data_IF_918668137369
#
_entry.id   IF_918668137369
#
_cell.length_a   1.000
_cell.length_b   1.000
_cell.length_c   1.000
_cell.angle_alpha   90.00
_cell.angle_beta   90.00
_cell.angle_gamma   90.00
#
_symmetry.space_group_name_H-M   'P 1'
#
loop_
_entity.id
_entity.type
_entity.pdbx_description
1 polymer ?
#
# COMPACT_ATOMS: atom_id res chain seq x y z
N UNK A 1 -30.12 3.74 -4.40
CA UNK A 1 -30.14 4.38 -3.06
C UNK A 1 -29.73 3.90 -2.31
N UNK A 2 -28.72 4.30 -1.06
CA UNK A 2 -27.42 3.87 -0.01
C UNK A 2 -28.36 4.42 1.07
N UNK A 3 -29.03 3.80 2.18
CA UNK A 3 -29.79 4.78 2.69
C UNK A 3 -28.69 4.96 4.30
N UNK A 4 -28.12 4.01 4.78
CA UNK A 4 -26.89 4.53 5.60
C UNK A 4 -25.67 5.25 4.95
N UNK A 5 -25.85 5.65 3.51
CA UNK A 5 -24.42 6.15 3.11
C UNK A 5 -23.34 5.57 3.15
N UNK A 6 -21.81 6.34 2.94
CA UNK A 6 -21.22 5.93 2.67
C UNK A 6 -19.87 5.38 3.97
N UNK A 7 -18.91 4.10 4.00
CA UNK A 7 -18.64 4.09 5.32
C UNK A 7 -17.82 4.85 5.84
N UNK A 8 -16.81 5.60 4.89
CA UNK A 8 -15.92 6.62 5.64
C UNK A 8 -16.66 7.60 6.17
N UNK A 9 -17.91 7.76 5.82
CA UNK A 9 -18.84 9.03 6.69
C UNK A 9 -19.49 8.32 7.76
N UNK A 10 -19.18 7.11 8.46
CA UNK A 10 -19.92 6.53 9.30
C UNK A 10 -18.69 6.32 10.15
N UNK A 11 -17.20 5.94 9.66
CA UNK A 11 -15.85 5.78 10.23
C UNK A 11 -15.54 7.84 10.98
N UNK A 12 -15.63 7.87 10.06
CA UNK A 12 -14.90 9.95 10.67
C UNK A 12 -16.05 10.43 11.47
N UNK A 13 -17.41 10.53 11.27
CA UNK A 13 -17.89 10.95 11.84
C UNK A 13 -17.95 11.19 13.55
N UNK A 14 -17.97 11.82 14.12
CA UNK A 14 -18.17 12.02 15.61
C UNK A 14 -19.43 11.15 16.34
N UNK A 15 -20.39 11.96 15.42
CA UNK A 15 -21.90 10.84 16.21
C UNK A 15 -22.37 9.67 15.38
N UNK A 16 -21.80 8.97 14.28
CA UNK A 16 -21.81 7.83 14.01
C UNK A 16 -20.60 6.79 14.63
N UNK A 17 -21.06 5.47 15.53
CA UNK A 17 -20.45 4.83 15.52
C UNK A 17 -20.90 3.40 15.17
N UNK A 18 -20.01 2.69 14.54
CA UNK A 18 -20.47 1.47 14.02
C UNK A 18 -20.33 0.35 14.77
N UNK A 19 -20.40 -0.21 15.71
CA UNK A 19 -20.06 -1.58 16.61
C UNK A 19 -19.19 -2.80 15.62
N UNK A 20 -18.45 -3.25 16.58
CA UNK A 20 -17.40 -4.19 16.04
C UNK A 20 -17.96 -5.21 15.13
N UNK A 21 -19.66 -6.11 14.86
CA UNK A 21 -19.88 -6.52 14.42
C UNK A 21 -20.30 -6.23 13.14
N UNK A 22 -21.13 -4.91 13.28
CA UNK A 22 -21.18 -4.14 11.52
C UNK A 22 -19.70 -3.77 10.74
N UNK A 23 -18.71 -3.82 11.53
CA UNK A 23 -17.65 -3.05 10.99
C UNK A 23 -16.86 -4.21 10.21
N UNK A 24 -16.74 -5.86 10.94
CA UNK A 24 -16.32 -6.87 10.74
C UNK A 24 -17.28 -7.50 9.53
N UNK A 25 -18.82 -7.31 9.54
CA UNK A 25 -19.87 -7.64 8.30
C UNK A 25 -19.34 -6.93 7.25
N UNK A 26 -19.04 -5.29 7.29
CA UNK A 26 -18.65 -4.84 6.24
C UNK A 26 -17.18 -4.81 5.91
N UNK A 27 -16.57 -5.44 6.30
CA UNK A 27 -15.02 -6.00 6.15
C UNK A 27 -15.39 -7.04 5.17
N UNK A 28 -15.75 -8.13 5.74
CA UNK A 28 -16.35 -9.33 4.72
C UNK A 28 -16.96 -9.20 3.56
N UNK A 29 -18.06 -8.65 3.19
CA UNK A 29 -18.54 -8.00 2.49
C UNK A 29 -17.79 -7.25 1.32
N UNK A 30 -17.04 -6.25 2.00
CA UNK A 30 -15.98 -6.01 0.92
C UNK A 30 -14.85 -7.00 0.41
N UNK A 31 -14.61 -7.81 0.93
CA UNK A 31 -14.02 -9.26 0.86
C UNK A 31 -14.60 -10.06 -0.24
N UNK A 32 -16.21 -10.40 -0.34
CA UNK A 32 -16.76 -10.90 -0.79
C UNK A 32 -17.11 -10.17 -2.06
N UNK A 33 -17.68 -8.90 -2.24
CA UNK A 33 -17.57 -8.00 -3.33
C UNK A 33 -16.34 -8.30 -4.46
N UNK A 34 -14.85 -8.11 -3.68
CA UNK A 34 -13.59 -8.19 -4.66
C UNK A 34 -12.75 -9.31 -5.20
N UNK A 35 -13.78 -10.50 -4.01
CA UNK A 35 -13.64 -11.66 -4.64
C UNK A 35 -14.21 -12.55 -5.92
N UNK A 36 -15.69 -11.43 -6.25
CA UNK A 36 -16.44 -11.69 -6.69
C UNK A 36 -16.11 -11.03 -8.17
N UNK A 37 -15.24 -9.74 -8.13
CA UNK A 37 -14.33 -8.88 -9.01
C UNK A 37 -13.36 -9.84 -9.68
N UNK A 38 -12.59 -10.54 -9.14
CA UNK A 38 -11.39 -10.69 -9.47
C UNK A 38 -11.40 -12.11 -9.80
N UNK A 39 -12.13 -13.18 -9.26
CA UNK A 39 -12.29 -14.70 -9.47
C UNK A 39 -13.69 -15.81 -9.75
N UNK A 40 -15.25 -14.53 -9.60
CA UNK A 40 -16.62 -15.59 -9.75
C UNK A 40 -17.16 -14.92 -11.36
N UNK A 41 -16.62 -13.39 -11.78
CA UNK A 41 -17.36 -13.03 -12.38
C UNK A 41 -16.50 -13.72 -14.20
N UNK A 42 -17.18 -13.52 -15.07
CA UNK A 42 -16.79 -14.13 -16.47
C UNK A 42 -15.17 -13.87 -16.88
N UNK A 43 -14.84 -12.50 -16.87
CA UNK A 43 -13.48 -11.71 -16.48
C UNK A 43 -13.17 -11.49 -15.29
N UNK A 44 -11.53 -11.05 -15.36
CA UNK A 44 -11.61 -10.51 -13.68
C UNK A 44 -11.58 -8.80 -14.59
N UNK A 45 -12.23 -8.36 -13.24
CA UNK A 45 -12.32 -6.49 -13.14
C UNK A 45 -11.58 -6.21 -12.06
N UNK A 46 -10.82 -4.98 -12.22
CA UNK A 46 -9.65 -4.78 -11.26
C UNK A 46 -10.68 -3.11 -11.69
N UNK A 47 -10.67 -3.07 -9.92
CA UNK A 47 -11.39 -1.68 -9.75
C UNK A 47 -10.98 -0.58 -9.66
N UNK A 48 -9.50 -0.50 -8.96
CA UNK A 48 -8.57 0.71 -8.87
C UNK A 48 -8.93 1.76 -8.39
N UNK A 49 -9.79 1.93 -7.37
CA UNK A 49 -10.39 2.97 -6.59
C UNK A 49 -10.96 2.13 -5.57
N UNK A 50 -10.46 1.22 -4.87
CA UNK A 50 -11.13 0.58 -3.20
C UNK A 50 -10.92 1.76 -2.67
N UNK A 51 -12.13 2.32 -1.74
CA UNK A 51 -11.88 3.22 -1.10
C UNK A 51 -12.85 3.44 0.35
N UNK A 52 -12.71 3.31 1.25
CA UNK A 52 -13.81 3.81 2.19
C UNK A 52 -14.77 4.68 1.94
N UNK A 53 -14.86 5.71 0.62
CA UNK A 53 -15.91 6.72 0.60
C UNK A 53 -16.78 5.77 -0.35
N UNK A 54 -16.13 4.94 -1.42
CA UNK A 54 -16.71 4.26 -2.43
C UNK A 54 -17.25 2.89 -1.72
N UNK A 55 -17.32 2.48 -0.70
CA UNK A 55 -17.98 1.54 0.00
C UNK A 55 -19.21 2.21 0.38
N UNK A 56 -20.41 1.57 -0.23
CA UNK A 56 -21.84 2.04 -0.03
C UNK A 56 -22.07 1.19 0.99
N UNK A 57 -23.52 1.25 2.24
CA UNK A 57 -23.95 0.60 2.70
C UNK A 57 -26.22 0.59 2.67
N UNK A 58 -26.56 -0.33 2.95
CA UNK A 58 -27.53 -0.74 2.65
C UNK A 58 -28.22 -0.42 3.93
N UNK A 59 -29.53 -0.51 4.12
CA UNK A 59 -30.20 -0.66 5.15
C UNK A 59 -30.20 -1.53 6.03
N UNK A 60 -29.11 -2.88 6.14
CA UNK A 60 -29.10 -3.72 7.28
C UNK A 60 -27.46 -3.98 6.94
N UNK A 61 -26.66 -2.59 6.99
CA UNK A 61 -25.00 -2.25 7.16
C UNK A 61 -24.76 -3.14 5.93
N UNK A 62 -24.96 -3.81 5.26
CA UNK A 62 -24.16 -4.56 4.34
C UNK A 62 -23.64 -3.93 3.21
N UNK A 63 -22.31 -4.00 2.92
CA UNK A 63 -21.41 -3.49 1.99
C UNK A 63 -21.49 -3.30 0.72
N UNK A 64 -21.27 -2.70 0.10
CA UNK A 64 -21.76 -2.63 -1.36
C UNK A 64 -20.64 -1.90 -2.36
N UNK A 65 -19.74 -2.42 -3.02
CA UNK A 65 -18.65 -1.88 -3.41
C UNK A 65 -19.50 -1.16 -4.72
N UNK A 66 -18.91 0.38 -4.91
CA UNK A 66 -19.14 1.08 -6.15
C UNK A 66 -18.36 2.03 -6.54
N UNK A 67 -18.89 3.15 -7.30
CA UNK A 67 -17.95 3.65 -8.49
C UNK A 67 -16.60 2.75 -9.38
N UNK A 68 -17.11 2.54 -10.35
CA UNK A 68 -16.23 1.22 -11.15
C UNK A 68 -16.21 2.39 -12.53
N UNK A 69 -16.14 3.68 -12.32
CA UNK A 69 -15.47 4.72 -13.11
C UNK A 69 -13.98 4.52 -13.87
N UNK A 70 -13.60 4.05 -13.25
CA UNK A 70 -11.90 3.56 -13.07
C UNK A 70 -11.62 2.13 -13.36
N UNK A 71 -12.35 1.33 -13.29
CA UNK A 71 -12.26 -0.32 -13.72
C UNK A 71 -12.23 -0.87 -14.70
N UNK A 72 -11.65 -1.69 -15.12
CA UNK A 72 -11.07 -2.02 -16.14
C UNK A 72 -11.09 -4.06 -16.20
N UNK A 73 -11.49 -4.30 -17.13
CA UNK A 73 -11.52 -6.08 -17.56
C UNK A 73 -10.00 -6.01 -18.05
N UNK A 74 -9.72 -7.53 -17.49
CA UNK A 74 -8.29 -7.74 -17.58
C UNK A 74 -8.50 -9.40 -17.66
N UNK A 75 -7.85 -10.10 -18.97
CA UNK A 75 -8.14 -11.07 -19.64
C UNK A 75 -6.94 -11.96 -18.84
N UNK A 76 -7.38 -12.87 -18.13
CA UNK A 76 -6.44 -13.71 -16.85
C UNK A 76 -5.20 -14.05 -17.46
N UNK A 77 -5.07 -14.20 -18.80
CA UNK A 77 -3.88 -14.99 -19.29
C UNK A 77 -2.54 -13.29 -19.54
N UNK A 78 -3.25 -11.89 -19.75
CA UNK A 78 -2.18 -11.51 -20.17
C UNK A 78 -1.96 -10.26 -18.95
N UNK A 79 -2.00 -10.75 -17.99
CA UNK A 79 -1.20 -9.82 -17.26
C UNK A 79 -1.29 -8.38 -17.36
N UNK A 80 -0.83 -7.20 -15.77
CA UNK A 80 -0.93 -6.38 -15.44
C UNK A 80 -0.86 -4.99 -16.79
N UNK A 81 -2.13 -4.63 -17.22
CA UNK A 81 -2.10 -3.51 -18.36
C UNK A 81 -1.51 -1.98 -17.85
N UNK A 82 -0.65 -1.26 -18.98
CA UNK A 82 -0.52 0.16 -18.48
C UNK A 82 -2.02 0.55 -18.87
N UNK A 83 -1.98 1.54 -18.11
CA UNK A 83 -3.27 2.17 -17.72
C UNK A 83 -2.93 4.09 -17.18
N UNK A 84 -3.43 5.05 -17.71
CA UNK A 84 -3.13 6.24 -16.98
C UNK A 84 -3.41 6.12 -15.39
N UNK A 85 -2.31 7.10 -14.74
CA UNK A 85 -2.36 7.23 -13.03
C UNK A 85 -3.83 7.15 -12.59
N UNK A 86 -4.11 6.71 -12.58
CA UNK A 86 -5.69 7.25 -11.73
C UNK A 86 -5.58 6.39 -10.24
N UNK A 87 -6.70 7.23 -9.26
CA UNK A 87 -6.93 5.82 -7.79
C UNK A 87 -6.76 7.00 -6.86
N UNK A 88 -6.89 6.47 -5.60
CA UNK A 88 -6.94 7.71 -4.86
C UNK A 88 -5.42 7.63 -3.72
N UNK A 89 -5.15 8.76 -3.63
CA UNK A 89 -3.60 8.46 -2.00
C UNK A 89 -4.15 8.27 -1.21
N UNK A 90 -3.16 8.01 -0.98
CA UNK A 90 -3.55 6.53 0.40
C UNK A 90 -3.81 5.20 0.52
N UNK A 91 -4.58 5.11 -0.85
CA UNK A 91 -5.03 3.53 -0.84
C UNK A 91 -4.01 3.16 -2.62
N UNK A 92 -3.55 3.59 -3.22
CA UNK A 92 -3.05 3.51 -4.08
C UNK A 92 -2.06 2.28 -3.77
N UNK A 93 -1.40 1.17 -4.50
CA UNK A 93 -0.58 0.22 -4.04
C UNK A 93 0.60 1.17 -4.49
N UNK A 94 1.62 0.84 -3.78
CA UNK A 94 3.17 1.69 -3.83
C UNK A 94 3.70 1.45 -5.77
N UNK A 95 3.49 -0.03 -6.31
CA UNK A 95 3.65 -0.27 -8.05
C UNK A 95 2.97 0.67 -8.70
N UNK A 96 1.68 0.88 -8.45
CA UNK A 96 0.72 1.82 -9.12
C UNK A 96 0.98 3.11 -9.29
N UNK A 97 1.62 3.59 -7.92
CA UNK A 97 1.88 5.25 -7.47
C UNK A 97 3.46 5.54 -8.53
N UNK A 98 4.15 4.60 -8.96
CA UNK A 98 5.47 4.13 -9.76
C UNK A 98 5.25 3.73 -11.25
N UNK A 99 4.48 3.02 -11.59
CA UNK A 99 4.38 2.35 -13.01
C UNK A 99 3.37 2.91 -13.56
N UNK A 100 1.79 3.50 -12.69
CA UNK A 100 0.40 3.33 -13.53
C UNK A 100 -0.23 2.49 -13.49
N UNK A 101 0.47 1.30 -13.50
CA UNK A 101 -0.28 0.10 -13.84
C UNK A 101 -1.24 -0.77 -12.94
N UNK A 102 -2.26 -1.26 -12.93
CA UNK A 102 -3.15 -1.51 -12.16
C UNK A 102 -3.09 -3.17 -12.16
N UNK A 103 -3.21 -3.63 -11.05
CA UNK A 103 -3.92 -5.33 -10.79
C UNK A 103 -4.75 -6.13 -10.20
N UNK A 104 -4.89 -6.92 -10.18
CA UNK A 104 -6.04 -7.52 -8.77
C UNK A 104 -5.38 -7.22 -7.57
N UNK A 105 -4.00 -7.39 -7.46
CA UNK A 105 -2.86 -7.32 -6.53
C UNK A 105 -3.17 -5.55 -5.63
N UNK A 106 -3.38 -4.98 -6.72
CA UNK A 106 -3.67 -3.66 -5.96
C UNK A 106 -4.84 -2.97 -5.69
N UNK A 107 -5.82 -3.77 -6.30
CA UNK A 107 -7.11 -3.85 -5.50
C UNK A 107 -7.06 -4.59 -4.65
N UNK A 108 -6.07 -5.45 -3.98
CA UNK A 108 -5.78 -6.30 -2.95
C UNK A 108 -5.18 -5.52 -1.96
N UNK A 109 -4.59 -4.40 -2.01
CA UNK A 109 -3.51 -3.41 -1.60
C UNK A 109 -4.56 -2.58 -1.01
N UNK A 110 -5.34 -1.78 -1.60
CA UNK A 110 -6.32 -0.84 -1.55
C UNK A 110 -7.41 -1.85 -0.62
N UNK A 111 -8.18 -3.05 -0.53
CA UNK A 111 -8.79 -3.52 0.50
C UNK A 111 -7.78 -3.31 1.70
N UNK A 112 -6.71 -4.13 1.51
CA UNK A 112 -5.57 -4.27 2.49
C UNK A 112 -6.00 -2.86 4.22
N UNK A 113 -6.06 -1.60 3.05
CA UNK A 113 -5.93 -0.63 3.15
C UNK A 113 -7.63 0.01 3.92
N UNK A 114 -8.29 -0.43 3.57
CA UNK A 114 -9.51 -0.54 4.18
C UNK A 114 -10.03 -1.28 5.21
N UNK A 115 -9.35 -2.24 5.20
CA UNK A 115 -9.43 -3.35 6.40
C UNK A 115 -8.91 -2.72 7.63
N UNK A 116 -7.61 -2.14 7.63
CA UNK A 116 -7.27 -1.08 8.50
C UNK A 116 -8.37 -0.14 9.02
N UNK A 117 -8.73 0.83 8.05
CA UNK A 117 -9.57 2.14 8.05
C UNK A 117 -11.21 1.77 9.01
N UNK A 118 -11.35 -0.20 9.27
CA UNK A 118 -12.63 0.11 9.33
C UNK A 118 -11.83 -0.47 11.26
N UNK A 119 -10.81 -1.43 11.28
CA UNK A 119 -10.37 -1.74 12.67
C UNK A 119 -10.20 -0.49 13.70
N UNK A 120 -9.40 -0.03 12.94
CA UNK A 120 -8.25 1.83 13.69
C UNK A 120 -9.47 2.68 13.43
N UNK A 121 -10.33 3.02 12.95
CA UNK A 121 -11.67 4.11 12.89
C UNK A 121 -11.12 5.09 12.56
N UNK A 122 -9.45 5.01 11.89
CA UNK A 122 -8.66 6.42 11.26
C UNK A 122 -8.42 6.42 9.39
N UNK A 123 -7.64 7.54 9.06
CA UNK A 123 -7.90 7.91 7.62
C UNK A 123 -6.10 7.20 7.38
N UNK A 124 -6.41 6.49 5.82
CA UNK A 124 -4.98 5.89 5.74
C UNK A 124 -3.81 6.96 5.49
N UNK A 125 -3.89 8.02 5.53
CA UNK A 125 -3.33 9.45 5.80
C UNK A 125 -3.74 10.48 6.61
N UNK A 126 -3.37 10.88 7.72
CA UNK A 126 -4.21 11.72 8.67
C UNK A 126 -3.19 12.80 9.08
N UNK A 127 -2.64 14.16 8.95
CA UNK A 127 -1.63 14.79 9.16
C UNK A 127 -1.97 15.75 10.36
N UNK A 128 -3.09 15.38 10.89
CA UNK A 128 -3.35 15.74 11.97
C UNK A 128 -3.15 14.75 13.44
N UNK A 129 -2.24 13.32 13.34
CA UNK A 129 -1.69 12.64 14.15
C UNK A 129 -0.39 12.91 14.07
N UNK A 130 -0.01 12.16 15.15
CA UNK A 130 1.84 12.33 15.56
C UNK A 130 2.33 11.77 14.78
N UNK A 131 3.19 12.16 14.38
CA UNK A 131 4.37 11.98 13.09
C UNK A 131 4.79 10.40 12.84
N UNK A 132 4.72 9.29 13.86
CA UNK A 132 4.57 8.39 13.58
C UNK A 132 3.66 7.60 13.05
N UNK A 133 2.56 8.50 13.19
CA UNK A 133 1.17 7.92 13.03
C UNK A 133 0.36 8.33 11.73
N UNK A 134 1.09 9.05 11.14
CA UNK A 134 0.43 10.16 10.39
C UNK A 134 -0.02 8.88 8.76
N UNK A 135 0.91 7.52 8.55
CA UNK A 135 0.42 6.77 7.48
C UNK A 135 -0.23 5.54 8.34
N UNK A 136 -1.00 5.30 8.38
CA UNK A 136 -2.04 4.07 9.15
C UNK A 136 -1.26 2.66 9.08
N UNK A 137 -0.95 2.60 7.70
CA UNK A 137 -0.52 1.34 7.79
C UNK A 137 1.11 0.96 8.34
N UNK A 138 1.60 1.92 8.24
CA UNK A 138 3.38 2.11 9.17
C UNK A 138 3.30 1.58 10.18
N UNK A 139 2.43 2.70 10.78
CA UNK A 139 1.88 2.66 12.34
C UNK A 139 1.44 1.07 12.73
N UNK A 140 0.32 0.73 11.80
CA UNK A 140 0.39 -1.05 12.43
C UNK A 140 0.73 -1.64 12.37
N UNK A 141 1.64 -1.81 11.32
CA UNK A 141 3.18 -2.48 11.10
C UNK A 141 3.89 -2.59 12.79
N UNK A 142 4.36 -1.70 13.02
CA UNK A 142 5.34 -1.11 14.14
C UNK A 142 4.59 -1.77 15.22
N UNK A 143 2.85 -1.95 15.13
CA UNK A 143 2.71 -2.36 16.60
C UNK A 143 1.96 -3.80 16.31
N UNK A 144 2.03 -4.53 14.95
CA UNK A 144 2.06 -6.00 14.88
C UNK A 144 3.79 -6.06 15.43
N UNK A 145 5.10 -5.53 14.61
CA UNK A 145 6.38 -5.68 15.24
C UNK A 145 6.57 -5.92 16.71
N UNK A 146 5.96 -5.49 17.61
CA UNK A 146 6.09 -5.44 18.55
C UNK A 146 5.14 -6.23 19.27
N UNK A 147 4.26 -6.92 18.66
CA UNK A 147 3.18 -7.75 19.28
C UNK A 147 2.40 -6.62 20.29
N UNK A 148 1.97 -5.13 19.85
CA UNK A 148 0.78 -4.70 20.63
C UNK A 148 -0.27 -4.29 19.42
N UNK A 149 -0.78 -5.28 18.33
CA UNK A 149 -1.45 -4.38 17.29
C UNK A 149 -2.50 -4.40 17.31
N UNK A 150 -3.36 -4.66 19.09
CA UNK A 150 -4.28 -4.25 19.66
C UNK A 150 -4.35 -2.94 19.46
N UNK A 151 -3.41 -2.02 20.29
CA UNK A 151 -3.68 -0.92 20.40
C UNK A 151 -3.76 -0.07 19.22
N UNK A 152 -3.65 -0.23 18.15
CA UNK A 152 -4.27 0.01 16.78
C UNK A 152 -5.82 0.26 16.83
N UNK A 153 -6.43 -0.39 17.99
CA UNK A 153 -8.12 -0.80 17.29
C UNK A 153 -8.80 0.96 17.99
N UNK A 154 -9.84 1.20 17.01
CA UNK A 154 -10.52 1.99 17.33
C UNK A 154 -10.70 2.59 19.14
N UNK A 155 -10.65 3.26 19.49
CA UNK A 155 -10.65 3.86 20.65
C UNK A 155 -12.02 4.01 21.25
N UNK A 156 -13.07 4.07 20.20
CA UNK A 156 -14.33 4.97 20.35
C UNK A 156 -15.23 3.06 20.39
N UNK A 157 -14.36 2.37 20.46
CA UNK A 157 -15.10 0.57 20.16
C UNK A 157 -14.80 0.81 22.08
N UNK A 158 -14.15 1.01 22.75
CA UNK A 158 -14.01 0.90 24.36
C UNK A 158 -14.14 -0.40 24.74
N UNK A 159 -12.90 -1.32 23.56
CA UNK A 159 -12.79 -2.68 24.01
C UNK A 159 -14.11 -3.72 23.68
N UNK A 160 -15.07 -2.82 23.07
CA UNK A 160 -16.20 -3.79 22.79
C UNK A 160 -16.04 -4.48 21.35
N UNK A 161 -15.78 -5.46 21.27
CA UNK A 161 -14.72 -6.49 20.17
C UNK A 161 -14.48 -7.82 20.18
N UNK A 162 -14.22 -8.40 19.26
CA UNK A 162 -13.58 -10.11 19.78
C UNK A 162 -11.89 -9.46 19.39
N UNK A 163 -11.42 -9.87 20.24
CA UNK A 163 -9.90 -9.24 20.14
C UNK A 163 -9.15 -10.35 19.11
N UNK A 164 -9.65 -11.80 18.85
CA UNK A 164 -9.02 -12.88 17.42
C UNK A 164 -9.18 -12.19 16.10
N UNK A 165 -11.09 -11.78 16.14
CA UNK A 165 -11.60 -11.09 14.35
C UNK A 165 -10.36 -9.71 14.35
N UNK A 166 -10.45 -8.83 15.67
CA UNK A 166 -10.03 -7.86 15.28
C UNK A 166 -8.50 -7.81 14.92
N UNK A 167 -7.81 -8.67 15.83
CA UNK A 167 -6.31 -8.80 14.85
C UNK A 167 -6.39 -9.76 13.86
N UNK A 168 -7.00 -10.40 13.45
CA UNK A 168 -7.46 -11.10 11.86
C UNK A 168 -7.05 -10.42 10.86
N UNK A 169 -8.35 -8.96 11.41
CA UNK A 169 -9.04 -8.18 10.52
C UNK A 169 -7.77 -7.00 10.05
N UNK A 170 -6.94 -7.03 11.11
CA UNK A 170 -5.69 -5.59 11.51
C UNK A 170 -4.48 -6.81 10.66
N UNK A 171 -4.29 -7.94 10.46
CA UNK A 171 -2.96 -8.74 9.84
C UNK A 171 -3.00 -9.35 8.56
N UNK A 172 -4.58 -9.46 8.23
CA UNK A 172 -4.96 -9.50 6.76
C UNK A 172 -4.97 -8.33 6.11
N UNK A 173 -5.48 -7.16 7.04
CA UNK A 173 -5.49 -5.83 6.26
C UNK A 173 -3.70 -5.20 5.96
N UNK A 174 -2.81 -5.73 6.72
CA UNK A 174 -1.26 -6.18 6.58
C UNK A 174 -0.44 -6.50 5.56
N UNK A 175 -1.38 -8.38 5.53
CA UNK A 175 -1.12 -9.05 4.30
C UNK A 175 -1.49 -8.26 3.02
N UNK A 176 -2.48 -7.71 2.94
CA UNK A 176 -2.98 -7.49 1.81
C UNK A 176 -2.24 -6.17 1.52
N UNK A 177 -1.91 -5.47 2.10
CA UNK A 177 -1.34 -3.75 2.07
C UNK A 177 0.18 -4.25 2.44
N UNK A 178 0.92 -5.51 1.50
CA UNK A 178 2.21 -5.90 1.72
C UNK A 178 2.90 -5.15 0.50
N UNK A 179 3.96 -4.30 0.83
CA UNK A 179 4.74 -3.57 -0.60
C UNK A 179 5.33 -3.94 -1.71
N UNK A 180 5.37 -5.41 -1.56
CA UNK A 180 6.22 -6.58 -2.99
C UNK A 180 4.50 -7.05 -2.82
N UNK A 181 3.97 -6.55 -4.47
CA UNK A 181 2.70 -7.27 -4.88
C UNK A 181 2.43 -8.65 -5.20
N UNK A 182 3.95 -9.35 -4.76
CA UNK A 182 3.68 -10.90 -5.37
C UNK A 182 3.62 -11.62 -4.05
N UNK A 183 3.68 -10.77 -2.88
CA UNK A 183 3.64 -11.44 -1.39
C UNK A 183 2.14 -11.15 -0.91
N UNK A 184 0.85 -10.29 -1.70
CA UNK A 184 0.11 -10.35 -1.17
C UNK A 184 -0.95 -11.42 -1.58
N UNK A 185 -2.03 -11.77 -0.93
CA UNK A 185 -3.24 -13.09 -0.93
C UNK A 185 -3.75 -12.65 -2.24
N UNK A 186 -4.14 -13.97 -2.89
CA UNK A 186 -5.40 -13.81 -3.47
C UNK A 186 -6.60 -13.22 -2.29
N UNK A 187 -7.29 -12.46 -2.54
CA UNK A 187 -8.92 -12.19 -1.83
C UNK A 187 -9.36 -13.41 -1.31
N UNK A 188 -9.27 -14.35 -1.67
CA UNK A 188 -10.07 -16.09 -1.70
C UNK A 188 -9.12 -16.43 -0.39
N UNK A 189 -8.29 -16.73 -0.18
CA UNK A 189 -7.10 -16.79 1.00
C UNK A 189 -7.17 -15.57 2.05
N UNK A 190 -7.44 -14.63 1.65
CA UNK A 190 -7.69 -13.03 2.74
C UNK A 190 -9.13 -13.46 3.41
N UNK A 191 -10.14 -14.10 2.64
CA UNK A 191 -11.14 -14.49 2.90
C UNK A 191 -11.02 -15.46 4.01
N UNK A 192 -10.37 -16.66 3.73
CA UNK A 192 -9.95 -18.05 4.55
C UNK A 192 -9.78 -17.91 6.05
N UNK A 193 -8.46 -16.39 6.07
CA UNK A 193 -8.28 -15.99 7.09
C UNK A 193 -9.09 -15.39 7.89
N UNK A 194 -9.75 -14.11 7.34
CA UNK A 194 -10.59 -13.92 8.23
C UNK A 194 -11.69 -14.69 8.78
N UNK A 195 -12.20 -15.56 8.09
CA UNK A 195 -13.39 -16.56 8.37
C UNK A 195 -12.81 -17.81 9.36
N UNK A 196 -11.36 -17.69 9.81
CA UNK A 196 -10.53 -18.50 10.76
C UNK A 196 -10.72 -20.40 9.89
N UNK A 197 -11.09 -20.16 8.61
CA UNK A 197 -10.69 -21.59 7.75
C UNK A 197 -8.85 -22.14 7.79
N UNK A 198 -8.60 -20.59 7.62
CA UNK A 198 -6.81 -20.97 7.23
C UNK A 198 -6.13 -20.04 8.33
N UNK A 199 -4.89 -20.63 9.09
CA UNK A 199 -3.94 -20.07 9.94
C UNK A 199 -3.22 -18.42 9.36
N UNK A 200 -3.07 -17.73 10.28
CA UNK A 200 -2.31 -16.35 10.36
C UNK A 200 -1.05 -16.26 9.44
N UNK A 201 -1.10 -15.42 8.45
CA UNK A 201 0.14 -15.36 7.44
C UNK A 201 0.91 -14.73 8.73
N UNK A 202 2.88 -15.04 8.28
CA UNK A 202 3.48 -14.86 9.06
C UNK A 202 3.97 -13.75 8.73
N UNK A 203 3.84 -12.37 8.86
CA UNK A 203 4.50 -11.29 8.06
C UNK A 203 5.73 -10.55 8.97
N UNK A 204 6.73 -9.91 7.97
CA UNK A 204 7.97 -9.58 9.30
C UNK A 204 7.75 -8.50 9.70
N UNK A 205 8.34 -8.64 11.32
CA UNK A 205 8.44 -8.04 12.32
C UNK A 205 8.30 -6.20 12.04
N UNK A 206 8.78 -5.96 10.94
CA UNK A 206 9.48 -4.80 10.37
C UNK A 206 9.01 -4.28 8.89
N UNK A 207 7.78 -3.18 9.14
CA UNK A 207 7.48 -3.24 7.12
C UNK A 207 8.76 -3.27 6.13
N UNK A 208 8.74 -3.95 5.31
CA UNK A 208 9.77 -4.29 4.10
C UNK A 208 9.51 -2.85 3.34
N UNK A 209 11.26 -2.23 2.79
CA UNK A 209 10.91 -1.25 1.79
C UNK A 209 10.62 -1.96 0.59
N UNK A 210 9.42 -0.62 0.18
CA UNK A 210 9.12 -1.17 -1.18
C UNK A 210 10.46 -1.17 -2.28
N UNK A 211 10.72 -2.27 -2.55
CA UNK A 211 11.84 -3.08 -3.71
C UNK A 211 11.89 -1.87 -4.66
N UNK A 212 11.23 -1.41 -5.40
CA UNK A 212 10.98 -0.52 -6.36
C UNK A 212 11.29 0.64 -6.27
N UNK A 213 12.04 0.96 -5.35
CA UNK A 213 12.60 1.94 -4.76
C UNK A 213 14.24 2.33 -5.16
N UNK A 214 15.17 1.39 -5.28
CA UNK A 214 16.61 0.97 -5.99
C UNK A 214 16.49 0.42 -7.46
N UNK A 215 16.99 1.68 -8.06
CA UNK A 215 17.56 1.56 -9.39
C UNK A 215 18.86 0.21 -9.30
N UNK A 216 18.66 -0.71 -10.03
CA UNK A 216 19.98 -1.47 -10.79
C UNK A 216 21.01 -0.42 -10.53
N UNK A 217 22.07 -0.43 -10.00
CA UNK A 217 23.45 0.74 -9.86
C UNK A 217 24.09 -0.45 -11.24
N UNK A 218 23.99 -0.25 -11.98
CA UNK A 218 24.53 0.01 -13.75
C UNK A 218 25.94 0.34 -12.79
N UNK A 219 26.90 -1.00 -12.35
CA UNK A 219 28.11 -0.60 -12.21
C UNK A 219 28.99 -0.24 -13.64
N UNK A 220 29.59 0.65 -13.50
CA UNK A 220 30.33 1.31 -14.94
C UNK A 220 31.04 0.45 -15.48
N UNK A 221 30.72 -0.42 -16.74
CA UNK A 221 31.89 -1.00 -16.98
C UNK A 221 33.23 -0.68 -17.38
N UNK A 222 34.25 -0.84 -16.84
CA UNK A 222 35.51 -0.89 -17.27
C UNK A 222 35.71 -0.70 -18.94
N UNK A 223 36.55 0.34 -19.14
CA UNK A 223 36.67 0.01 -20.39
C UNK A 223 37.82 -0.71 -20.60
N UNK A 224 38.03 -1.85 -21.24
CA UNK A 224 39.25 -2.54 -21.95
C UNK A 224 39.78 -2.37 -22.89
N UNK A 225 40.89 -1.37 -22.62
CA UNK A 225 41.48 -1.05 -23.89
C UNK A 225 42.75 -1.83 -24.47
N UNK A 226 42.45 -2.38 -25.74
CA UNK A 226 43.30 -2.91 -26.46
C UNK A 226 43.87 -2.33 -26.92
N UNK A 227 45.17 -2.90 -26.96
CA UNK A 227 46.64 -2.18 -27.57
C UNK A 227 47.02 -2.92 -28.84
N UNK A 228 46.67 -2.14 -29.93
CA UNK A 228 47.29 -2.79 -31.14
C UNK A 228 48.34 -1.85 -31.71
N UNK A 229 49.66 -2.66 -31.72
CA UNK A 229 51.24 -1.85 -32.01
C UNK A 229 50.96 -1.99 -33.43
N UNK A 230 51.06 -0.75 -34.26
CA UNK A 230 51.44 0.10 -35.24
C UNK A 230 52.28 0.95 -35.22
N UNK A 231 53.71 1.28 -36.09
CA UNK A 231 54.90 2.21 -35.71
C UNK A 231 54.38 3.20 -36.98
N UNK A 232 54.53 4.29 -36.47
CA UNK A 232 54.55 5.71 -37.49
C UNK A 232 54.66 6.90 -36.35
N UNK A 233 56.16 7.84 -36.59
CA UNK A 233 55.72 9.03 -35.84
C UNK A 233 56.27 9.80 -36.87
N UNK A 234 56.73 11.25 -36.55
CA UNK A 234 56.10 12.16 -35.29
C UNK A 234 55.38 13.25 -36.42
N UNK A 235 54.84 14.48 -35.43
CA UNK A 235 55.26 15.34 -34.11
C UNK A 235 54.15 16.12 -34.26
N UNK A 236 53.61 16.60 -32.37
CA UNK A 236 53.64 17.93 -32.30
C UNK A 236 52.49 18.21 -30.66
N UNK A 237 53.79 18.61 -29.91
CA UNK A 237 53.41 19.58 -28.91
C UNK A 237 52.05 19.43 -27.97
N UNK A 238 52.22 18.62 -26.79
CA UNK A 238 52.40 19.78 -25.10
C UNK A 238 50.87 20.28 -24.74
N UNK A 239 49.98 19.68 -24.08
CA UNK A 239 50.47 20.22 -21.92
C UNK A 239 49.32 19.92 -21.92
N UNK A 240 49.63 19.39 -20.43
CA UNK A 240 49.18 19.26 -19.27
C UNK A 240 47.83 18.64 -18.87
N UNK A 241 48.39 17.36 -17.78
CA UNK A 241 46.87 16.91 -17.16
C UNK A 241 47.15 17.49 -15.57
N UNK A 242 45.77 18.33 -15.05
CA UNK A 242 45.42 18.39 -13.84
C UNK A 242 44.67 16.97 -13.88
N UNK A 243 44.62 16.44 -12.65
CA UNK A 243 43.76 15.37 -11.55
C UNK A 243 43.30 15.82 -10.00
N UNK A 244 42.70 16.22 -9.76
CA UNK A 244 41.59 16.70 -8.56
C UNK A 244 40.83 15.28 -8.29
N UNK A 245 41.27 14.36 -7.40
CA UNK A 245 40.01 13.41 -7.14
C UNK A 245 39.30 14.48 -5.75
N UNK A 246 38.08 14.34 -5.76
CA UNK A 246 37.81 14.59 -4.65
C UNK A 246 36.77 13.60 -3.74
N UNK A 247 37.63 12.88 -2.76
CA UNK A 247 37.19 11.83 -1.70
C UNK A 247 35.47 12.09 -1.25
N UNK A 248 34.97 11.33 -0.69
CA UNK A 248 34.49 11.44 0.38
C UNK A 248 34.99 11.77 1.58
N UNK A 249 34.13 12.68 2.64
CA UNK A 249 33.98 12.70 4.10
C UNK A 249 32.87 12.72 5.00
N UNK A 250 32.83 12.32 5.92
CA UNK A 250 31.69 12.42 6.44
C UNK A 250 32.07 13.99 7.75
N UNK A 251 30.97 14.25 7.95
CA UNK A 251 30.35 14.32 9.50
C UNK A 251 28.88 15.31 9.62
N UNK A 252 28.58 15.09 11.28
CA UNK A 252 27.80 16.01 11.27
C UNK A 252 27.45 17.15 11.44
N UNK A 253 26.34 17.33 12.17
CA UNK A 253 26.11 19.20 12.58
C UNK A 253 26.65 20.28 11.61
N UNK A 254 25.69 20.91 10.80
CA UNK A 254 25.08 21.75 11.16
C UNK A 254 24.34 22.23 9.98
N UNK A 255 22.74 22.93 10.71
CA UNK A 255 22.38 23.97 9.99
C UNK A 255 20.87 23.87 10.20
N UNK A 256 20.71 24.41 11.20
CA UNK A 256 19.33 25.28 11.77
C UNK A 256 19.03 26.67 11.19
N UNK A 257 18.11 27.43 11.05
CA UNK A 257 17.56 28.11 10.32
C UNK A 257 17.31 28.33 8.78
N UNK A 258 15.61 29.30 8.76
CA UNK A 258 15.11 29.56 7.87
C UNK A 258 15.01 29.06 6.71
N UNK A 259 13.93 28.81 5.84
CA UNK A 259 13.10 29.73 5.39
C UNK A 259 11.37 29.60 5.82
N UNK A 260 11.09 31.01 6.19
CA UNK A 260 9.81 30.92 6.39
C UNK A 260 9.33 32.21 5.13
N UNK A 261 7.93 32.56 4.71
CA UNK A 261 7.01 33.21 3.60
C UNK A 261 7.97 32.52 2.56
N UNK A 262 7.18 32.46 1.32
CA UNK A 262 5.57 33.17 0.97
C UNK A 262 4.58 32.33 1.46
#
# INVERSE_FOLDING_TARGET
FMPNGSLDSLLYKEKSLLSWDMRFKIARGLASALLYLHEEWEQCVVHRDIKSSNIMLDSSFNAKLGDFGLARLVDHEKGSQTTDLAGTMGYMAPECVLTGKASRESDVYSFGIVALEIACGRKPIDPSAKESQVILVEWVWELYGTGQILEAADPRLCADFDEREMARLMIVGLWCAHPDSNLRPLIRQGIHVLTSEAPLPSLPAKMPVPTYLAPPVLAPASPTFSYSLAYGAPALESNQIQLLNYSYNTNSNDLRNSYAQF
#
